data_IF_229102957222
#
_entry.id   IF_229102957222
#
_cell.length_a   1.000
_cell.length_b   1.000
_cell.length_c   1.000
_cell.angle_alpha   90.00
_cell.angle_beta   90.00
_cell.angle_gamma   90.00
#
_symmetry.space_group_name_H-M   'P 1'
#
loop_
_entity.id
_entity.type
_entity.pdbx_description
1 polymer ?
#
# COMPACT_ATOMS: atom_id res chain seq x y z
N UNK A 1 6.50 -3.94 -11.10
CA UNK A 1 5.91 -4.72 -9.42
C UNK A 1 5.54 -4.28 -8.40
N UNK A 2 6.10 -2.89 -7.69
CA UNK A 2 5.68 -2.25 -6.78
C UNK A 2 4.25 -1.96 -7.01
N UNK A 3 4.02 -1.00 -8.05
CA UNK A 3 2.68 -0.49 -8.37
C UNK A 3 1.65 -1.64 -8.44
N UNK A 4 1.53 -2.96 -8.99
CA UNK A 4 0.34 -3.62 -8.79
C UNK A 4 0.42 -4.31 -7.93
N UNK A 5 1.20 -4.66 -6.56
CA UNK A 5 1.27 -4.68 -5.20
C UNK A 5 0.28 -3.53 -4.58
N UNK A 6 0.50 -2.34 -4.73
CA UNK A 6 -0.37 -1.03 -4.48
C UNK A 6 -1.67 -1.10 -4.69
N UNK A 7 -2.00 -1.36 -5.81
CA UNK A 7 -3.37 -1.31 -6.68
C UNK A 7 -4.00 -2.58 -6.35
N UNK A 8 -3.09 -3.64 -6.12
CA UNK A 8 -4.26 -5.26 -5.60
C UNK A 8 -4.68 -4.99 -3.99
N UNK A 9 -3.37 -4.40 -3.05
CA UNK A 9 -3.90 -3.58 -1.70
C UNK A 9 -4.47 -2.74 -1.70
N UNK A 10 -4.79 -1.61 -2.60
CA UNK A 10 -6.25 -0.76 -2.39
C UNK A 10 -7.58 -1.57 -2.90
N UNK A 11 -7.30 -2.48 -4.00
CA UNK A 11 -8.84 -3.45 -4.27
C UNK A 11 -9.02 -4.30 -2.77
N UNK A 12 -8.15 -5.21 -2.29
CA UNK A 12 -8.32 -5.49 -0.95
C UNK A 12 -9.22 -4.90 -0.05
N UNK A 13 -8.66 -3.31 0.04
CA UNK A 13 -8.84 -2.79 1.15
C UNK A 13 -10.51 -2.30 1.19
N UNK A 14 -10.70 -2.06 -0.08
CA UNK A 14 -11.94 -1.34 -0.48
C UNK A 14 -12.88 -2.63 -0.78
N UNK A 15 -12.60 -3.98 -0.99
CA UNK A 15 -13.76 -4.71 -0.80
C UNK A 15 -13.73 -5.32 0.62
N UNK A 16 -12.89 -5.73 1.50
CA UNK A 16 -13.40 -6.05 3.05
C UNK A 16 -13.03 -5.43 3.94
N UNK A 17 -13.42 -3.61 4.24
CA UNK A 17 -13.01 -3.28 5.19
C UNK A 17 -11.57 -3.07 6.15
N UNK A 18 -10.94 -4.43 6.17
CA UNK A 18 -9.69 -4.80 7.15
C UNK A 18 -8.48 -5.10 6.37
N UNK A 19 -7.53 -4.37 6.81
CA UNK A 19 -6.03 -4.36 6.36
C UNK A 19 -5.69 -5.26 5.88
N UNK A 20 -5.66 -5.61 4.43
CA UNK A 20 -5.04 -6.95 3.86
C UNK A 20 -3.83 -7.84 4.40
N UNK A 21 -3.59 -8.78 4.51
CA UNK A 21 -2.81 -9.69 5.00
C UNK A 21 -1.62 -9.51 3.17
N UNK A 22 -0.07 -10.15 4.26
CA UNK A 22 0.49 -10.33 3.09
C UNK A 22 0.27 -11.55 2.18
N UNK A 23 -0.58 -12.64 2.67
CA UNK A 23 -0.43 -14.03 1.90
C UNK A 23 -1.39 -13.25 0.73
N UNK A 24 -2.77 -12.89 1.19
CA UNK A 24 -4.00 -12.23 0.16
C UNK A 24 -3.38 -11.20 -0.75
N UNK A 25 -2.25 -10.14 -0.15
CA UNK A 25 -1.94 -9.47 -1.09
C UNK A 25 -1.03 -9.94 -2.22
N UNK A 26 -0.15 -11.32 -2.02
CA UNK A 26 0.70 -12.23 -2.53
C UNK A 26 -0.57 -13.23 -3.83
N UNK A 27 -1.31 -13.65 -3.15
CA UNK A 27 -2.64 -14.44 -3.93
C UNK A 27 -3.27 -13.25 -5.08
N UNK A 28 -3.59 -11.99 -4.64
CA UNK A 28 -3.98 -11.09 -5.95
C UNK A 28 -3.21 -10.52 -6.63
N UNK A 29 -1.59 -10.42 -6.39
CA UNK A 29 -0.68 -10.32 -7.69
C UNK A 29 -0.64 -11.74 -8.18
N UNK A 30 -0.81 -12.89 -7.86
CA UNK A 30 -0.28 -13.83 -8.21
C UNK A 30 1.41 -14.19 -8.11
N UNK A 31 2.02 -13.81 -7.18
CA UNK A 31 3.75 -13.94 -6.65
C UNK A 31 3.29 -14.42 -5.36
N UNK A 32 4.38 -14.76 -4.80
CA UNK A 32 4.85 -15.12 -3.26
C UNK A 32 4.84 -14.33 -2.27
N UNK A 33 4.57 -14.79 -0.94
CA UNK A 33 4.37 -13.53 -0.13
C UNK A 33 5.65 -12.93 0.13
N UNK A 34 7.36 -14.03 -0.40
CA UNK A 34 8.45 -13.53 -0.63
C UNK A 34 8.83 -12.18 -1.31
N UNK A 35 8.15 -12.53 -2.65
CA UNK A 35 8.47 -11.76 -3.42
C UNK A 35 7.57 -9.61 -3.29
N UNK A 36 6.67 -10.07 -2.56
CA UNK A 36 5.94 -9.07 -1.74
C UNK A 36 6.89 -8.49 -0.28
N UNK A 37 7.34 -9.57 -0.05
CA UNK A 37 8.66 -8.77 0.98
C UNK A 37 9.71 -8.06 0.43
N UNK A 38 10.40 -8.57 -0.32
CA UNK A 38 11.38 -8.13 -1.43
C UNK A 38 10.96 -6.48 -1.71
N UNK A 39 10.12 -6.05 -1.70
CA UNK A 39 9.54 -4.67 -1.73
C UNK A 39 8.75 -3.74 -0.55
N UNK A 40 8.23 -4.77 -0.02
CA UNK A 40 7.59 -4.37 1.54
C UNK A 40 8.12 -4.86 2.43
N UNK A 41 9.32 -4.40 3.45
CA UNK A 41 9.85 -4.56 4.74
C UNK A 41 8.83 -5.63 5.78
N UNK A 42 7.77 -4.92 5.90
CA UNK A 42 6.61 -5.30 6.76
C UNK A 42 5.43 -5.11 5.95
N UNK A 43 3.86 -5.42 6.90
CA UNK A 43 2.68 -4.82 6.54
C UNK A 43 2.53 -2.94 6.76
N UNK A 44 2.85 -3.07 7.46
CA UNK A 44 3.24 -1.56 8.32
C UNK A 44 3.56 -0.56 6.86
N UNK A 45 4.92 -0.56 6.34
CA UNK A 45 5.33 -0.22 4.86
C UNK A 45 4.58 -0.19 3.93
N UNK A 46 3.44 -1.42 3.55
CA UNK A 46 2.99 -1.30 2.51
C UNK A 46 1.42 -0.59 2.83
N UNK A 47 0.66 -0.49 4.02
CA UNK A 47 -0.03 0.69 4.99
C UNK A 47 0.36 1.83 4.38
N UNK A 48 1.87 2.63 4.75
CA UNK A 48 2.12 4.36 4.50
C UNK A 48 2.52 4.25 3.40
N UNK A 49 2.92 3.29 2.31
CA UNK A 49 2.77 3.39 0.62
C UNK A 49 1.65 3.27 0.44
N UNK A 50 0.10 2.46 0.28
CA UNK A 50 -0.70 2.42 0.35
C UNK A 50 -1.28 4.23 0.51
N UNK A 51 -1.61 4.82 2.12
CA UNK A 51 -1.68 6.54 1.90
C UNK A 51 -0.90 7.17 1.34
N UNK A 52 0.25 7.20 1.18
CA UNK A 52 0.96 7.88 0.07
C UNK A 52 0.66 8.17 -1.27
N UNK A 53 0.23 6.62 -1.52
CA UNK A 53 -0.27 5.96 -3.35
C UNK A 53 -1.60 6.67 -3.24
N UNK A 54 -2.28 7.23 -2.39
CA UNK A 54 -4.32 7.41 -2.37
C UNK A 54 -4.17 9.06 -1.95
N UNK A 55 -3.40 9.68 -1.11
CA UNK A 55 -3.15 10.93 -1.27
C UNK A 55 -2.07 11.42 -1.17
N UNK A 56 -2.02 11.89 -2.35
CA UNK A 56 -0.78 12.10 -3.21
C UNK A 56 -0.40 14.08 -2.64
N UNK A 57 -1.48 14.32 -1.86
CA UNK A 57 -0.58 15.87 -1.03
C UNK A 57 -0.13 15.57 0.44
N UNK A 58 -0.30 14.24 0.91
CA UNK A 58 0.63 13.75 2.00
C UNK A 58 1.87 13.74 1.66
N UNK A 59 2.38 14.16 -0.16
CA UNK A 59 4.15 13.72 0.07
C UNK A 59 4.32 15.70 -0.41
N UNK A 60 3.92 16.87 0.27
CA UNK A 60 4.16 17.90 0.36
C UNK A 60 3.93 18.07 2.01
N UNK A 61 5.00 18.73 2.81
CA UNK A 61 5.31 18.88 3.90
C UNK A 61 4.19 19.79 4.46
N UNK A 62 4.11 20.23 5.82
CA UNK A 62 3.41 21.17 6.16
C UNK A 62 2.35 22.17 5.24
N UNK A 63 1.34 21.94 5.39
CA UNK A 63 0.48 22.74 5.05
C UNK A 63 1.16 25.02 5.11
N UNK A 64 1.11 25.08 4.11
CA UNK A 64 1.68 26.82 4.22
C UNK A 64 0.81 27.32 4.99
N UNK A 65 1.10 27.62 6.19
CA UNK A 65 0.57 28.68 6.74
C UNK A 65 0.68 29.86 6.36
N UNK A 66 -0.44 30.40 5.05
CA UNK A 66 -0.51 31.48 4.37
C UNK A 66 -1.42 32.31 5.32
N UNK A 67 -1.01 33.50 6.01
CA UNK A 67 -1.75 34.81 6.14
C UNK A 67 -2.72 35.00 7.23
#
# INVERSE_FOLDING_TARGET
>A
MREAILRAVRELVVENTANPTLDEIAAAVGVTTRTVQDYFTSSVAIEIALIAHLDPQVRTGPRAWHG
#
